data_IF_023288203045
#
_entry.id   IF_023288203045
#
_cell.length_a   1.000
_cell.length_b   1.000
_cell.length_c   1.000
_cell.angle_alpha   90.00
_cell.angle_beta   90.00
_cell.angle_gamma   90.00
#
_symmetry.space_group_name_H-M   'P 1'
#
loop_
_entity.id
_entity.type
_entity.pdbx_description
1 polymer ?
#
# COMPACT_ATOMS: atom_id res chain seq x y z
N UNK A 1 -36.26 -16.47 -27.95
CA UNK A 1 -35.54 -15.72 -26.87
C UNK A 1 -33.98 -16.26 -26.16
N UNK A 2 -34.11 -18.09 -25.97
CA UNK A 2 -32.92 -18.65 -25.63
C UNK A 2 -31.53 -18.40 -26.44
N UNK A 3 -31.90 -17.99 -27.99
CA UNK A 3 -30.66 -17.95 -28.73
C UNK A 3 -29.57 -17.03 -28.88
N UNK A 4 -30.71 -15.75 -28.64
CA UNK A 4 -30.00 -14.70 -28.00
C UNK A 4 -29.58 -14.35 -26.40
N UNK A 5 -29.85 -15.21 -25.97
CA UNK A 5 -29.07 -15.29 -24.48
C UNK A 5 -27.93 -15.58 -24.54
N UNK A 6 -28.10 -16.99 -25.51
CA UNK A 6 -26.80 -18.08 -25.43
C UNK A 6 -25.71 -17.45 -26.13
N UNK A 7 -26.12 -16.82 -27.52
CA UNK A 7 -25.57 -15.60 -28.40
C UNK A 7 -24.77 -14.80 -27.29
N UNK A 8 -25.06 -13.92 -26.33
CA UNK A 8 -24.66 -13.13 -25.50
C UNK A 8 -23.88 -13.50 -24.56
N UNK A 9 -24.09 -14.99 -23.98
CA UNK A 9 -23.54 -15.44 -23.11
C UNK A 9 -22.01 -16.06 -23.84
N UNK A 10 -21.62 -16.98 -24.80
CA UNK A 10 -20.55 -16.72 -25.87
C UNK A 10 -19.91 -15.73 -25.97
N UNK A 11 -20.16 -14.39 -26.34
CA UNK A 11 -19.71 -13.30 -27.02
C UNK A 11 -19.12 -12.87 -25.82
N UNK A 12 -19.67 -13.40 -24.47
CA UNK A 12 -18.97 -12.82 -22.90
C UNK A 12 -17.88 -13.33 -22.69
N UNK A 13 -18.36 -14.36 -23.23
CA UNK A 13 -16.82 -15.27 -22.59
C UNK A 13 -15.68 -15.46 -23.43
N UNK A 14 -15.87 -15.31 -25.08
CA UNK A 14 -14.86 -14.97 -25.61
C UNK A 14 -14.48 -13.46 -25.67
N UNK A 15 -15.14 -12.55 -24.84
CA UNK A 15 -14.45 -11.29 -24.49
C UNK A 15 -13.76 -11.31 -23.42
N UNK A 16 -14.04 -12.00 -22.29
CA UNK A 16 -13.41 -12.71 -21.16
C UNK A 16 -12.19 -13.11 -21.46
N UNK A 17 -12.03 -14.14 -22.36
CA UNK A 17 -10.92 -15.10 -22.57
C UNK A 17 -9.89 -14.43 -23.35
N UNK A 18 -10.07 -13.24 -24.30
CA UNK A 18 -9.61 -12.51 -24.91
C UNK A 18 -8.86 -11.28 -24.26
N UNK A 19 -9.54 -10.43 -23.25
CA UNK A 19 -9.34 -9.92 -22.19
C UNK A 19 -8.32 -10.77 -21.10
N UNK A 20 -8.72 -11.90 -20.75
CA UNK A 20 -7.39 -12.47 -20.15
C UNK A 20 -6.17 -13.03 -21.01
N UNK A 21 -6.21 -13.25 -22.33
CA UNK A 21 -4.99 -13.32 -22.66
C UNK A 21 -4.57 -12.23 -23.13
N UNK A 22 -4.94 -10.68 -23.16
CA UNK A 22 -4.15 -9.64 -23.79
C UNK A 22 -4.08 -8.52 -23.05
N UNK A 23 -4.58 -8.85 -21.37
CA UNK A 23 -4.74 -8.04 -20.18
C UNK A 23 -4.77 -8.40 -19.26
N UNK A 24 -4.35 -9.52 -19.24
CA UNK A 24 -4.44 -10.72 -18.07
C UNK A 24 -4.71 -9.99 -16.68
N UNK A 25 -3.83 -9.36 -16.14
CA UNK A 25 -4.05 -8.80 -14.85
C UNK A 25 -5.58 -7.87 -14.72
N UNK A 26 -5.75 -6.59 -14.85
CA UNK A 26 -7.19 -6.47 -14.57
C UNK A 26 -8.05 -7.74 -14.64
N UNK A 27 -8.30 -8.12 -15.76
CA UNK A 27 -9.66 -8.91 -15.44
C UNK A 27 -9.69 -9.94 -14.50
N UNK A 28 -8.51 -10.65 -14.32
CA UNK A 28 -8.37 -11.97 -13.33
C UNK A 28 -8.38 -10.95 -11.78
N UNK A 29 -7.34 -10.07 -12.07
CA UNK A 29 -7.76 -9.39 -10.73
C UNK A 29 -9.26 -9.30 -9.91
N UNK A 30 -10.09 -8.25 -10.47
CA UNK A 30 -11.26 -8.31 -10.33
C UNK A 30 -12.33 -9.30 -9.99
N UNK A 31 -11.78 -10.13 -10.60
CA UNK A 31 -12.89 -11.48 -10.63
C UNK A 31 -12.18 -12.23 -9.36
N UNK A 32 -10.99 -12.25 -9.29
CA UNK A 32 -10.17 -12.82 -8.12
C UNK A 32 -10.61 -12.11 -6.47
N UNK A 33 -10.56 -10.54 -6.77
CA UNK A 33 -11.18 -9.77 -5.27
C UNK A 33 -12.25 -9.88 -5.17
N UNK A 34 -13.25 -9.75 -6.57
CA UNK A 34 -14.63 -10.21 -6.04
C UNK A 34 -14.60 -11.72 -5.62
N UNK A 35 -14.45 -12.91 -5.72
CA UNK A 35 -14.48 -13.97 -5.71
C UNK A 35 -13.89 -14.48 -4.43
N UNK A 36 -12.85 -14.36 -4.14
CA UNK A 36 -12.46 -14.13 -2.62
C UNK A 36 -12.76 -13.95 -1.76
N UNK A 37 -13.29 -14.76 -0.84
CA UNK A 37 -14.23 -14.50 0.37
C UNK A 37 -13.73 -13.42 1.12
N UNK A 38 -14.47 -12.51 1.67
CA UNK A 38 -13.91 -11.94 2.62
C UNK A 38 -12.86 -12.00 3.88
N UNK A 39 -11.88 -11.95 4.01
CA UNK A 39 -10.92 -12.79 5.14
C UNK A 39 -12.14 -12.64 6.25
N UNK A 40 -12.03 -14.13 7.01
CA UNK A 40 -13.05 -14.00 7.99
C UNK A 40 -13.37 -13.16 9.06
N UNK A 41 -14.88 -12.24 9.20
CA UNK A 41 -15.31 -11.03 9.85
C UNK A 41 -15.60 -11.83 10.90
N UNK A 42 -14.68 -11.77 12.36
CA UNK A 42 -15.23 -12.27 13.62
C UNK A 42 -16.20 -10.80 14.15
N UNK A 43 -17.44 -10.84 13.87
CA UNK A 43 -18.26 -10.57 14.55
C UNK A 43 -18.75 -9.08 14.79
N UNK A 44 -19.97 -8.66 15.07
CA UNK A 44 -20.26 -7.72 14.83
C UNK A 44 -19.33 -6.09 15.41
N UNK A 45 -19.97 -5.21 14.71
CA UNK A 45 -19.09 -3.80 15.03
C UNK A 45 -18.36 -3.98 16.36
N UNK A 46 -16.94 -4.39 16.55
CA UNK A 46 -16.32 -4.53 17.67
C UNK A 46 -16.79 -3.99 19.14
N UNK A 47 -16.95 -4.59 19.77
CA UNK A 47 -16.79 -3.62 21.31
C UNK A 47 -15.38 -3.09 21.49
N UNK A 48 -15.88 -1.16 21.43
CA UNK A 48 -14.78 -0.89 21.43
C UNK A 48 -14.14 0.38 20.18
N UNK A 49 -15.67 -0.01 19.32
CA UNK A 49 -14.85 1.08 18.23
C UNK A 49 -14.61 2.39 18.27
N UNK A 50 -13.16 2.78 17.61
CA UNK A 50 -13.95 4.78 17.78
C UNK A 50 -14.82 5.25 16.66
N UNK A 51 -14.61 6.12 16.93
CA UNK A 51 -15.33 7.77 16.23
C UNK A 51 -14.89 7.23 14.77
N UNK A 52 -15.73 7.42 13.60
CA UNK A 52 -15.11 7.15 12.16
C UNK A 52 -14.39 9.04 12.47
N UNK A 53 -13.58 8.46 11.58
CA UNK A 53 -12.89 9.89 10.91
C UNK A 53 -13.07 10.77 9.38
N UNK A 54 -13.43 11.47 9.20
CA UNK A 54 -13.40 12.17 7.75
C UNK A 54 -12.63 13.11 7.52
N UNK A 55 -12.74 13.54 6.18
CA UNK A 55 -11.86 15.32 6.01
C UNK A 55 -12.94 16.37 6.23
N UNK A 56 -13.06 17.22 7.17
CA UNK A 56 -14.08 18.43 7.12
C UNK A 56 -13.32 19.40 6.34
N UNK A 57 -14.33 19.69 5.46
CA UNK A 57 -13.84 20.94 4.20
C UNK A 57 -14.95 22.50 4.68
N UNK A 58 -14.37 22.74 5.62
CA UNK A 58 -15.25 24.13 5.84
C UNK A 58 -14.66 24.98 4.94
N UNK A 59 -15.50 26.06 4.94
CA UNK A 59 -15.80 27.21 3.23
C UNK A 59 -14.75 28.03 3.89
N UNK A 60 -13.60 28.53 2.87
CA UNK A 60 -12.82 28.96 2.96
C UNK A 60 -11.65 29.15 4.05
N UNK A 61 -11.35 27.96 4.80
CA UNK A 61 -10.52 27.42 5.29
C UNK A 61 -10.02 26.21 5.25
N UNK A 62 -8.99 25.74 5.86
CA UNK A 62 -8.12 24.61 5.41
C UNK A 62 -8.83 23.49 5.73
N UNK A 63 -8.64 22.22 5.16
CA UNK A 63 -9.21 20.66 5.63
C UNK A 63 -8.84 20.04 6.44
N UNK A 64 -9.35 19.56 7.38
CA UNK A 64 -8.74 18.87 8.66
C UNK A 64 -9.47 17.25 8.98
N UNK A 65 -8.75 16.66 9.43
CA UNK A 65 -9.04 15.35 9.87
C UNK A 65 -10.34 15.46 11.18
N UNK A 66 -11.51 14.95 11.02
CA UNK A 66 -12.51 15.06 12.26
C UNK A 66 -13.12 14.20 12.46
N UNK A 67 -13.71 14.00 13.82
CA UNK A 67 -14.83 12.66 14.30
C UNK A 67 -16.02 13.00 13.75
N UNK A 68 -16.75 12.57 13.55
CA UNK A 68 -18.58 12.03 13.41
C UNK A 68 -19.05 13.29 14.29
N UNK A 69 -18.30 14.12 15.23
CA UNK A 69 -18.84 15.23 15.94
C UNK A 69 -17.98 16.52 15.29
N UNK A 70 -17.43 16.57 14.28
CA UNK A 70 -16.80 17.66 13.59
C UNK A 70 -15.60 17.89 14.32
N UNK A 71 -15.13 17.14 15.64
CA UNK A 71 -14.05 18.02 15.68
C UNK A 71 -12.80 17.33 15.49
N UNK A 72 -12.02 18.95 15.29
CA UNK A 72 -10.29 18.57 15.08
C UNK A 72 -9.79 17.22 15.94
N UNK A 73 -9.46 16.68 14.79
CA UNK A 73 -8.54 14.90 15.63
C UNK A 73 -7.33 15.55 15.04
N UNK A 74 -6.03 15.14 15.87
CA UNK A 74 -4.70 15.20 15.57
C UNK A 74 -4.49 13.69 15.86
N UNK A 75 -3.35 12.98 15.28
CA UNK A 75 -3.09 11.81 15.21
C UNK A 75 -1.72 11.86 15.31
N UNK A 76 -1.52 11.47 16.69
CA UNK A 76 -0.03 11.26 17.44
C UNK A 76 0.47 10.39 17.31
N UNK A 77 1.68 9.64 17.02
CA UNK A 77 1.77 7.92 17.37
C UNK A 77 3.18 7.66 16.80
N UNK A 78 3.21 6.39 16.78
CA UNK A 78 4.70 6.41 16.30
C UNK A 78 4.20 5.00 14.84
N UNK A 79 5.53 4.73 14.40
CA UNK A 79 5.50 3.47 13.24
C UNK A 79 6.56 2.42 13.36
N UNK A 80 6.28 1.09 13.68
CA UNK A 80 7.00 0.33 14.35
C UNK A 80 7.02 -0.93 13.24
N UNK A 81 7.82 -1.31 12.87
CA UNK A 81 8.75 -1.83 11.82
C UNK A 81 8.58 -3.48 11.60
N UNK A 82 7.89 -3.89 12.62
CA UNK A 82 7.84 -5.02 12.87
C UNK A 82 6.67 -6.06 12.08
N UNK A 83 6.30 -6.08 10.83
CA UNK A 83 5.36 -6.17 10.14
C UNK A 83 6.02 -6.12 8.77
N UNK A 84 7.22 -5.28 8.72
CA UNK A 84 7.61 -5.29 7.51
C UNK A 84 8.65 -6.58 6.97
N UNK A 85 8.46 -6.94 5.80
CA UNK A 85 9.36 -7.89 5.19
C UNK A 85 10.78 -7.60 5.19
N UNK A 86 11.83 -7.80 5.65
CA UNK A 86 12.91 -7.35 5.98
C UNK A 86 13.83 -8.71 5.48
N UNK A 87 14.86 -8.18 4.49
CA UNK A 87 15.70 -9.17 4.04
C UNK A 87 16.41 -9.79 5.26
N UNK A 88 15.81 -11.02 5.62
CA UNK A 88 16.06 -12.21 6.79
C UNK A 88 17.62 -12.65 5.74
N UNK A 89 18.86 -12.03 5.63
CA UNK A 89 19.73 -12.79 5.29
C UNK A 89 19.96 -14.42 5.40
N UNK A 90 19.70 -15.10 4.43
CA UNK A 90 20.69 -16.76 4.51
C UNK A 90 21.88 -16.85 4.32
N UNK A 91 22.42 -17.52 5.29
CA UNK A 91 23.93 -18.06 4.40
C UNK A 91 23.73 -19.99 4.62
N UNK A 92 24.12 -20.51 3.65
CA UNK A 92 23.94 -19.74 2.08
C UNK A 92 23.08 -19.17 1.91
N UNK A 93 22.95 -17.86 1.02
CA UNK A 93 21.66 -17.53 0.48
C UNK A 93 20.41 -18.54 0.17
N UNK A 94 19.34 -17.64 0.69
CA UNK A 94 18.06 -18.63 0.46
C UNK A 94 17.10 -17.67 -0.53
N UNK A 95 17.15 -18.09 -1.29
CA UNK A 95 16.10 -17.40 -2.54
C UNK A 95 14.71 -16.62 -2.11
N UNK A 96 14.18 -17.24 -1.43
CA UNK A 96 13.23 -16.33 -0.75
C UNK A 96 13.07 -16.97 1.06
N UNK A 97 13.70 -16.40 1.48
CA UNK A 97 14.04 -16.56 3.60
C UNK A 97 12.49 -15.96 4.20
N UNK A 98 12.44 -17.66 5.68
CA UNK A 98 11.12 -16.53 5.58
C UNK A 98 11.44 -15.20 6.57
N UNK A 99 9.98 -14.60 6.93
CA UNK A 99 10.18 -13.05 7.32
C UNK A 99 10.71 -13.00 8.58
N UNK A 100 11.47 -12.37 9.16
CA UNK A 100 12.21 -11.91 10.43
C UNK A 100 11.21 -12.47 12.15
N UNK A 101 10.12 -11.91 11.51
CA UNK A 101 8.99 -12.08 12.80
C UNK A 101 8.21 -13.12 12.25
N UNK A 102 7.55 -14.02 13.16
CA UNK A 102 6.53 -15.04 12.73
C UNK A 102 5.24 -13.64 11.95
N UNK A 103 4.44 -14.35 10.84
CA UNK A 103 3.00 -13.50 10.60
C UNK A 103 2.17 -14.50 11.32
N UNK A 104 2.21 -15.50 11.79
CA UNK A 104 1.05 -16.54 12.64
C UNK A 104 0.90 -15.53 13.70
N UNK A 105 -0.45 -15.25 14.14
CA UNK A 105 -1.27 -14.76 15.59
C UNK A 105 -0.96 -15.09 16.38
N UNK A 106 -0.83 -17.15 16.32
CA UNK A 106 -0.87 -17.95 17.39
C UNK A 106 0.62 -17.47 18.37
N UNK A 107 1.67 -16.84 17.36
CA UNK A 107 3.19 -16.63 17.78
C UNK A 107 3.03 -15.40 19.12
N UNK A 108 2.29 -14.98 18.65
CA UNK A 108 2.02 -13.94 19.48
C UNK A 108 1.26 -13.39 20.86
N UNK A 109 0.22 -15.02 20.97
CA UNK A 109 -0.90 -14.63 22.09
C UNK A 109 -0.06 -14.97 23.29
N UNK A 110 -0.35 -14.10 24.37
CA UNK A 110 0.04 -13.92 25.73
C UNK A 110 1.50 -14.08 25.67
N UNK A 111 2.79 -13.71 24.76
CA UNK A 111 4.07 -13.56 24.97
C UNK A 111 4.23 -12.95 23.26
N UNK A 112 5.24 -12.07 23.53
CA UNK A 112 6.07 -11.69 22.40
C UNK A 112 7.10 -12.99 21.66
N UNK A 113 7.52 -12.66 20.65
CA UNK A 113 8.51 -13.45 19.99
C UNK A 113 9.77 -12.64 20.38
N UNK A 114 10.85 -13.50 20.28
CA UNK A 114 12.40 -13.00 20.65
C UNK A 114 12.71 -12.04 19.48
N UNK A 115 13.41 -11.10 20.35
CA UNK A 115 14.16 -10.12 18.97
C UNK A 115 15.22 -10.78 18.80
N UNK A 116 15.23 -10.20 17.05
CA UNK A 116 16.59 -10.44 16.40
C UNK A 116 17.77 -10.03 16.22
N UNK A 117 18.82 -9.95 17.07
CA UNK A 117 19.92 -9.05 16.98
C UNK A 117 20.87 -9.05 15.44
N UNK A 118 20.27 -9.89 14.20
CA UNK A 118 20.52 -9.33 13.04
C UNK A 118 19.37 -8.29 12.49
N UNK A 119 18.21 -7.79 13.21
CA UNK A 119 17.34 -6.72 12.79
C UNK A 119 17.03 -5.72 13.99
N UNK A 120 17.54 -4.30 13.86
CA UNK A 120 17.15 -3.30 14.75
C UNK A 120 15.51 -2.98 15.32
N UNK A 121 15.11 -3.77 14.03
CA UNK A 121 13.56 -3.33 14.21
C UNK A 121 12.89 -4.30 14.84
N UNK A 122 12.25 -4.10 16.06
CA UNK A 122 12.11 -5.78 17.29
C UNK A 122 10.44 -6.06 16.44
N UNK A 123 9.96 -7.29 16.62
CA UNK A 123 8.58 -7.74 16.56
C UNK A 123 7.46 -6.91 16.93
N UNK A 124 6.04 -6.53 16.57
CA UNK A 124 5.02 -5.49 17.23
C UNK A 124 4.44 -6.06 18.23
N UNK A 125 4.58 -6.16 19.99
CA UNK A 125 3.66 -7.10 20.59
C UNK A 125 2.43 -6.28 21.34
N UNK A 126 1.66 -6.30 22.15
CA UNK A 126 0.43 -5.88 22.70
C UNK A 126 0.92 -4.84 23.62
N UNK A 127 1.98 -5.32 24.30
CA UNK A 127 2.75 -4.35 25.47
C UNK A 127 3.54 -3.14 24.60
N UNK A 128 4.11 -3.37 23.57
CA UNK A 128 4.28 -2.17 22.41
C UNK A 128 3.12 -1.01 22.73
N UNK A 129 2.09 -1.63 22.22
CA UNK A 129 0.97 -0.85 21.87
C UNK A 129 0.31 -0.20 23.20
N UNK A 130 0.15 -0.98 24.29
CA UNK A 130 -0.25 -0.20 25.47
C UNK A 130 1.12 0.75 26.53
N UNK A 131 2.10 0.97 25.80
CA UNK A 131 3.37 1.76 26.25
C UNK A 131 2.71 2.45 24.98
N UNK A 132 2.67 2.46 24.31
CA UNK A 132 2.45 3.60 22.93
C UNK A 132 1.19 4.81 23.39
N UNK A 133 0.08 3.79 24.39
CA UNK A 133 -1.14 4.48 25.06
C UNK A 133 -0.80 5.48 26.28
N UNK A 134 -0.16 4.69 26.88
CA UNK A 134 0.70 4.98 28.35
C UNK A 134 1.57 6.79 28.11
N UNK A 135 2.00 6.56 26.93
CA UNK A 135 2.20 8.43 26.21
C UNK A 135 1.78 8.80 25.77
N UNK A 136 0.18 8.31 25.72
CA UNK A 136 -0.94 9.42 24.94
C UNK A 136 -0.80 9.36 23.44
N UNK A 137 -0.15 8.67 22.86
CA UNK A 137 -0.54 8.25 21.52
C UNK A 137 -1.71 7.79 21.13
N UNK A 138 -2.29 8.32 20.00
CA UNK A 138 -3.78 8.12 19.69
C UNK A 138 -3.67 7.40 18.14
N UNK A 139 -2.42 7.03 17.84
CA UNK A 139 -2.59 6.64 16.31
C UNK A 139 -1.09 5.77 16.19
N UNK A 140 -1.25 5.12 15.22
CA UNK A 140 -0.16 4.10 14.80
C UNK A 140 -0.41 3.64 13.26
N UNK A 141 0.83 4.38 12.60
CA UNK A 141 1.22 3.65 11.32
C UNK A 141 1.59 2.34 11.10
N UNK A 142 1.19 1.63 10.83
CA UNK A 142 1.54 0.16 10.97
C UNK A 142 1.89 -0.22 9.09
N UNK A 143 3.35 -0.09 9.07
CA UNK A 143 3.63 -0.61 7.92
C UNK A 143 3.67 -2.00 7.82
N UNK A 144 3.29 -2.29 6.75
CA UNK A 144 2.99 -3.62 6.20
C UNK A 144 3.59 -3.98 4.21
N UNK A 145 4.16 -5.01 4.29
CA UNK A 145 4.90 -5.68 3.18
C UNK A 145 4.03 -5.99 2.00
N UNK A 146 3.96 -5.62 0.74
CA UNK A 146 3.18 -6.10 -0.70
C UNK A 146 3.79 -7.37 -0.61
N UNK A 147 5.21 -8.15 -0.53
CA UNK A 147 5.87 -9.36 -0.23
C UNK A 147 5.04 -10.79 0.24
N UNK A 148 4.28 -9.87 1.59
CA UNK A 148 3.91 -10.63 2.74
C UNK A 148 2.56 -11.11 2.32
N UNK A 149 2.29 -9.95 1.84
CA UNK A 149 0.20 -9.64 1.60
C UNK A 149 -0.20 -10.91 0.25
N UNK A 150 0.87 -10.56 -0.92
CA UNK A 150 0.71 -11.51 -2.08
C UNK A 150 1.98 -11.66 -2.56
N UNK A 151 2.56 -13.03 -1.64
CA UNK A 151 3.81 -13.64 -1.88
C UNK A 151 3.89 -14.30 -3.52
N UNK A 152 2.28 -14.57 -3.79
CA UNK A 152 2.28 -15.22 -5.02
C UNK A 152 1.45 -14.64 -5.76
N UNK A 153 1.69 -14.53 -7.32
CA UNK A 153 0.58 -13.72 -7.81
C UNK A 153 -0.81 -14.24 -7.95
N UNK A 154 -1.88 -12.78 -7.78
CA UNK A 154 -3.04 -14.02 -7.36
C UNK A 154 -3.63 -14.27 -6.21
N UNK A 155 -2.53 -14.83 -5.28
CA UNK A 155 -2.92 -15.29 -4.21
C UNK A 155 -2.61 -14.93 -2.93
N UNK A 156 -3.22 -13.81 -2.00
CA UNK A 156 -3.10 -13.24 -1.07
C UNK A 156 -3.35 -13.91 0.19
N UNK A 157 -2.43 -13.76 1.14
CA UNK A 157 -2.24 -14.32 2.74
C UNK A 157 -2.98 -14.07 3.61
N UNK A 158 -3.87 -14.90 3.56
CA UNK A 158 -5.07 -14.61 4.47
C UNK A 158 -4.42 -14.39 6.29
N UNK A 159 -2.98 -15.55 6.36
CA UNK A 159 -2.49 -15.16 7.99
C UNK A 159 -2.22 -14.21 8.14
N UNK A 160 -1.10 -13.26 6.95
CA UNK A 160 -0.50 -11.96 7.39
C UNK A 160 -1.93 -11.12 7.82
N UNK A 161 -3.01 -10.61 6.83
CA UNK A 161 -4.11 -10.25 7.28
C UNK A 161 -4.60 -10.41 8.71
N UNK A 162 -4.63 -11.92 8.84
CA UNK A 162 -5.24 -11.89 10.50
C UNK A 162 -4.19 -11.50 11.20
N UNK A 163 -2.84 -11.70 10.98
CA UNK A 163 -1.47 -10.82 11.98
C UNK A 163 -2.01 -9.34 12.25
N UNK A 164 -2.35 -8.81 10.76
CA UNK A 164 -2.52 -7.37 11.12
C UNK A 164 -3.89 -6.66 11.15
N UNK A 165 -4.84 -7.56 11.87
CA UNK A 165 -5.76 -7.59 12.05
C UNK A 165 -5.79 -7.66 13.60
N UNK A 166 -5.10 -8.87 14.13
CA UNK A 166 -4.73 -8.51 15.44
C UNK A 166 -3.87 -7.44 16.20
N UNK A 167 -3.12 -6.70 15.56
CA UNK A 167 -2.54 -5.62 15.66
C UNK A 167 -3.65 -4.63 15.95
N UNK A 168 -4.52 -4.75 14.93
CA UNK A 168 -5.86 -3.35 14.91
C UNK A 168 -6.62 -3.72 15.87
N UNK A 169 -6.91 -4.65 16.81
CA UNK A 169 -7.18 -5.84 17.44
C UNK A 169 -7.33 -4.72 19.32
N UNK A 170 -5.80 -4.75 19.31
CA UNK A 170 -5.21 -4.39 20.14
C UNK A 170 -5.25 -3.09 20.49
N UNK A 171 -4.71 -2.43 19.31
CA UNK A 171 -4.97 -0.64 19.01
C UNK A 171 -6.50 -0.25 19.36
N UNK A 172 -7.17 -0.97 18.99
CA UNK A 172 -8.81 -0.51 19.32
C UNK A 172 -9.12 -0.73 21.02
N UNK A 173 -8.71 -1.95 21.34
CA UNK A 173 -9.16 -2.06 23.47
C UNK A 173 -8.16 -0.77 23.44
N UNK A 174 -7.27 -0.05 23.17
CA UNK A 174 -6.62 0.88 23.91
C UNK A 174 -7.31 2.43 23.40
N UNK A 175 -7.47 2.72 22.25
CA UNK A 175 -8.87 3.94 21.53
C UNK A 175 -7.51 4.25 21.00
N UNK A 176 -6.20 3.63 19.88
CA UNK A 176 -5.36 4.60 19.07
C UNK A 176 -6.06 3.44 17.77
N UNK A 177 -6.10 5.07 16.61
CA UNK A 177 -6.44 4.37 15.46
C UNK A 177 -4.84 4.02 14.47
N UNK A 178 -5.38 3.07 13.75
CA UNK A 178 -4.36 2.41 12.77
C UNK A 178 -4.61 2.75 11.47
N UNK A 179 -3.59 3.49 10.91
CA UNK A 179 -3.09 3.78 9.02
C UNK A 179 -1.98 2.81 8.63
N UNK A 180 -2.73 1.43 8.07
CA UNK A 180 -2.37 0.75 7.48
C UNK A 180 -1.73 1.40 6.04
N UNK A 181 -0.63 1.27 6.61
CA UNK A 181 0.43 1.52 5.05
C UNK A 181 1.13 0.65 4.39
N UNK A 182 0.97 0.70 3.19
CA UNK A 182 1.68 0.00 2.18
C UNK A 182 3.14 0.09 1.89
N UNK A 183 3.86 -0.31 2.65
CA UNK A 183 5.18 0.18 3.02
C UNK A 183 5.91 -0.36 2.52
N UNK A 184 7.25 0.39 1.68
CA UNK A 184 8.08 -0.15 0.61
C UNK A 184 9.61 0.47 1.08
N UNK A 185 10.44 0.10 1.06
CA UNK A 185 12.03 1.21 0.66
C UNK A 185 12.76 0.50 -0.31
N UNK A 186 13.13 1.36 -1.04
CA UNK A 186 13.86 1.26 -2.36
C UNK A 186 13.40 -0.26 -3.64
N UNK A 187 11.85 -0.23 -3.30
CA UNK A 187 10.80 -1.22 -4.12
C UNK A 187 10.46 -2.60 -3.37
N UNK A 188 11.75 -3.31 -3.54
CA UNK A 188 11.93 -4.82 -3.16
C UNK A 188 13.28 -5.13 -2.92
N UNK A 189 13.56 -6.12 -1.96
CA UNK A 189 14.42 -7.39 -1.45
C UNK A 189 14.61 -7.54 -2.72
N UNK A 190 13.96 -7.98 -3.87
CA UNK A 190 14.58 -8.59 -4.90
C UNK A 190 15.21 -7.94 -5.95
N UNK A 191 15.34 -6.79 -5.83
CA UNK A 191 16.21 -5.74 -6.96
C UNK A 191 17.72 -6.39 -7.18
N UNK A 192 18.25 -7.39 -6.69
CA UNK A 192 19.48 -7.83 -6.58
C UNK A 192 19.96 -8.96 -5.97
N UNK A 193 20.82 -9.70 -6.77
CA UNK A 193 21.64 -10.73 -5.58
C UNK A 193 22.55 -10.33 -4.67
N UNK A 194 22.92 -10.12 -3.40
CA UNK A 194 24.10 -10.29 -2.87
C UNK A 194 25.28 -10.11 -3.41
N UNK A 195 25.88 -10.89 -4.30
CA UNK A 195 26.76 -12.14 -4.86
C UNK A 195 27.91 -10.75 -5.64
N UNK A 196 28.03 -9.42 -5.11
CA UNK A 196 28.96 -8.41 -5.65
C UNK A 196 29.86 -8.26 -4.11
N UNK A 197 28.63 -8.57 -3.17
CA UNK A 197 29.07 -7.92 -1.74
C UNK A 197 29.49 -6.19 -1.49
N UNK A 198 28.38 -5.96 -2.61
CA UNK A 198 28.20 -4.40 -2.27
C UNK A 198 27.60 -3.75 -1.57
N UNK A 199 26.31 -4.40 -2.61
CA UNK A 199 24.46 -3.63 -1.64
C UNK A 199 23.99 -4.84 -0.52
N UNK A 200 23.97 -3.73 0.40
CA UNK A 200 22.57 -4.37 1.46
C UNK A 200 22.09 -4.56 1.38
N UNK A 201 21.07 -5.52 1.20
CA UNK A 201 19.73 -5.59 1.04
C UNK A 201 19.20 -5.27 2.38
N UNK A 202 19.47 -5.53 3.18
CA UNK A 202 18.54 -5.81 4.94
C UNK A 202 17.76 -4.67 4.67
N UNK A 203 17.78 -3.67 4.16
CA UNK A 203 16.37 -2.95 3.90
C UNK A 203 15.86 -2.21 2.98
N UNK A 204 16.03 -3.26 2.22
CA UNK A 204 14.84 -2.91 0.87
C UNK A 204 13.84 -4.04 1.22
N UNK A 205 12.67 -3.56 1.09
CA UNK A 205 11.31 -3.78 1.07
C UNK A 205 9.82 -3.75 0.68
N UNK A 206 9.01 -4.37 0.21
CA UNK A 206 7.79 -3.78 -0.36
C UNK A 206 7.49 -4.79 -1.31
N UNK A 207 7.76 -4.63 -2.23
CA UNK A 207 7.33 -5.80 -3.45
C UNK A 207 7.60 -7.34 -3.68
N UNK A 208 6.79 -8.27 -3.80
CA UNK A 208 7.67 -9.75 -3.90
C UNK A 208 8.29 -9.73 -4.98
N UNK A 209 9.13 -10.90 -5.26
CA UNK A 209 9.78 -11.34 -6.16
C UNK A 209 8.95 -11.27 -7.83
N UNK A 210 7.63 -12.06 -8.14
CA UNK A 210 7.10 -11.74 -8.95
C UNK A 210 6.39 -10.65 -9.78
N UNK A 211 6.59 -9.43 -8.95
CA UNK A 211 6.36 -8.47 -9.27
C UNK A 211 7.84 -6.76 -9.61
N UNK A 212 8.86 -7.62 -9.67
CA UNK A 212 10.12 -7.11 -9.64
C UNK A 212 11.06 -6.84 -10.40
N UNK A 213 10.61 -6.11 -11.28
CA UNK A 213 11.44 -5.72 -12.53
C UNK A 213 12.77 -5.17 -13.18
N UNK A 214 13.60 -5.51 -13.07
CA UNK A 214 15.62 -5.03 -13.07
C UNK A 214 15.59 -4.95 -14.33
N UNK A 215 15.33 -5.61 -15.27
CA UNK A 215 15.42 -5.73 -16.67
C UNK A 215 17.33 -5.71 -17.28
N UNK A 216 17.84 -6.37 -15.96
CA UNK A 216 18.93 -6.73 -16.04
C UNK A 216 20.27 -5.29 -15.50
N UNK A 217 19.56 -4.15 -15.22
CA UNK A 217 20.30 -3.72 -14.42
C UNK A 217 20.80 -3.89 -13.52
N UNK A 218 22.21 -3.37 -13.10
CA UNK A 218 23.02 -3.72 -11.68
C UNK A 218 22.44 -3.24 -10.46
N UNK A 219 22.18 -4.13 -9.48
CA UNK A 219 21.96 -3.66 -8.03
C UNK A 219 23.11 -3.39 -7.60
N UNK A 220 22.93 -1.69 -7.41
CA UNK A 220 24.52 -1.10 -7.10
C UNK A 220 23.95 0.04 -6.07
N UNK A 221 23.82 0.49 -4.97
CA UNK A 221 23.39 2.16 -4.06
C UNK A 221 24.68 2.98 -4.41
N UNK A 222 24.75 4.33 -5.10
CA UNK A 222 25.49 5.14 -5.48
C UNK A 222 25.21 6.08 -4.32
N UNK A 223 25.58 5.92 -2.95
CA UNK A 223 25.73 7.10 -1.97
C UNK A 223 24.13 6.18 -0.75
N UNK A 224 23.07 6.65 -1.52
CA UNK A 224 21.82 6.16 -1.12
C UNK A 224 20.92 4.53 -1.59
N UNK A 225 20.39 4.29 -0.69
CA UNK A 225 19.79 2.51 -1.22
C UNK A 225 18.98 2.82 -2.83
N UNK A 226 17.95 4.25 -2.85
CA UNK A 226 17.20 4.59 -3.31
C UNK A 226 17.56 4.90 -4.73
N UNK A 227 19.23 5.44 -4.79
CA UNK A 227 20.01 5.77 -5.98
C UNK A 227 20.56 4.14 -6.46
N UNK A 228 20.10 3.28 -7.33
CA UNK A 228 20.27 2.43 -7.80
C UNK A 228 19.32 1.89 -8.87
N UNK A 229 20.36 1.69 -9.92
CA UNK A 229 19.87 1.56 -11.31
C UNK A 229 18.52 0.42 -11.36
N UNK A 230 18.74 -0.80 -10.51
CA UNK A 230 17.72 -2.26 -10.74
C UNK A 230 16.28 -1.52 -9.99
N UNK A 231 16.67 -0.67 -8.64
CA UNK A 231 15.62 -0.35 -8.25
C UNK A 231 14.73 1.33 -9.61
N UNK A 232 15.50 1.93 -9.87
CA UNK A 232 14.83 2.78 -10.62
C UNK A 232 14.40 2.26 -12.18
N UNK A 233 14.87 1.03 -11.99
CA UNK A 233 13.87 0.28 -13.43
C UNK A 233 12.80 -0.19 -13.05
N UNK A 234 12.92 -1.26 -11.50
CA UNK A 234 11.59 -1.90 -10.83
C UNK A 234 10.33 -0.75 -10.30
N UNK A 235 11.18 0.55 -10.36
CA UNK A 235 9.73 1.67 -10.00
C UNK A 235 9.11 2.21 -11.43
N UNK A 236 9.91 2.07 -12.32
CA UNK A 236 9.81 2.26 -13.61
C UNK A 236 8.65 1.14 -14.09
N UNK A 237 8.97 0.58 -13.52
CA UNK A 237 7.96 -0.89 -14.45
C UNK A 237 6.67 -0.94 -13.73
N UNK A 238 7.08 -0.56 -12.81
CA UNK A 238 5.87 -0.55 -11.55
C UNK A 238 4.61 0.91 -12.26
N UNK A 239 4.90 1.65 -12.38
CA UNK A 239 4.07 2.58 -13.13
C UNK A 239 3.55 3.20 -14.33
N UNK A 240 4.45 2.14 -15.13
CA UNK A 240 3.83 1.98 -16.34
C UNK A 240 3.13 0.54 -16.48
N UNK A 241 2.85 -0.43 -15.21
CA UNK A 241 1.85 -1.43 -15.43
C UNK A 241 2.18 -2.42 -16.20
N UNK A 242 3.56 -2.88 -15.99
CA UNK A 242 4.15 -3.82 -17.05
C UNK A 242 3.84 -5.23 -16.29
N UNK A 243 3.24 -5.62 -17.23
CA UNK A 243 2.81 -7.25 -16.89
C UNK A 243 1.32 -6.92 -16.27
N UNK A 244 0.73 -6.02 -15.70
CA UNK A 244 -0.21 -5.75 -15.19
C UNK A 244 0.21 -5.76 -13.81
N UNK A 245 1.33 -5.22 -13.44
CA UNK A 245 1.72 -5.74 -11.95
C UNK A 245 0.61 -4.24 -10.69
N UNK A 246 0.91 -2.94 -11.31
CA UNK A 246 0.00 -2.11 -10.73
C UNK A 246 -1.37 -2.53 -10.50
N UNK A 247 -2.18 -2.91 -11.74
CA UNK A 247 -3.54 -3.39 -11.50
C UNK A 247 -3.19 -4.76 -9.93
N UNK A 248 -2.56 -5.67 -9.77
CA UNK A 248 -2.19 -6.56 -8.78
C UNK A 248 -2.42 -5.64 -7.19
N UNK A 249 -1.19 -4.69 -7.25
CA UNK A 249 -1.21 -3.97 -6.22
C UNK A 249 -2.42 -3.68 -5.92
N UNK A 250 -3.17 -3.17 -6.58
CA UNK A 250 -4.62 -2.29 -6.69
C UNK A 250 -5.53 -3.48 -5.91
N UNK A 251 -5.23 -4.29 -6.30
CA UNK A 251 -6.18 -5.63 -6.05
C UNK A 251 -5.51 -5.99 -4.56
N UNK A 252 -4.28 -6.18 -4.10
CA UNK A 252 -4.26 -5.68 -2.47
C UNK A 252 -4.01 -5.06 -1.93
N UNK A 253 -4.66 -3.63 -2.18
CA UNK A 253 -4.78 -2.73 -1.10
C UNK A 253 -6.66 -3.11 -1.31
N UNK A 254 -7.37 -3.15 -2.46
CA UNK A 254 -8.61 -3.57 -2.05
C UNK A 254 -8.79 -5.01 -1.26
N UNK A 255 -8.07 -5.96 -1.34
CA UNK A 255 -8.04 -7.26 -0.27
C UNK A 255 -8.04 -7.20 1.10
N UNK A 256 -7.48 -5.73 1.42
CA UNK A 256 -7.34 -5.00 2.98
C UNK A 256 -8.13 -4.20 2.92
N UNK A 257 -8.88 -3.36 1.71
CA UNK A 257 -9.69 -2.61 2.74
C UNK A 257 -11.24 -3.66 2.77
N UNK A 258 -11.17 -4.83 1.52
CA UNK A 258 -12.65 -5.33 2.20
C UNK A 258 -12.62 -6.02 3.49
N UNK A 259 -11.21 -6.08 4.01
CA UNK A 259 -11.17 -6.84 5.52
C UNK A 259 -11.66 -5.96 6.54
N UNK A 260 -11.07 -4.53 6.32
CA UNK A 260 -11.56 -3.26 7.54
C UNK A 260 -12.48 -2.33 7.16
N UNK A 261 -12.93 -2.80 6.32
CA UNK A 261 -14.17 -1.74 5.82
C UNK A 261 -14.80 -0.90 6.67
N UNK A 262 -15.46 -1.95 7.52
CA UNK A 262 -16.60 -1.75 8.46
C UNK A 262 -16.02 -1.48 10.34
N UNK A 263 -14.55 -1.07 10.14
CA UNK A 263 -14.04 -1.22 11.43
C UNK A 263 -13.01 -0.19 11.63
N UNK A 264 -13.89 1.00 12.59
CA UNK A 264 -13.44 1.94 12.78
C UNK A 264 -11.91 2.30 13.30
N UNK A 265 -11.68 1.41 14.16
CA UNK A 265 -10.21 1.43 14.43
C UNK A 265 -9.38 2.02 13.38
N UNK A 266 -9.40 1.38 12.18
CA UNK A 266 -8.48 1.89 11.33
C UNK A 266 -9.02 3.13 11.16
N UNK A 267 -8.44 4.15 11.08
CA UNK A 267 -8.30 5.87 10.09
C UNK A 267 -8.27 5.43 9.20
N UNK A 268 -7.48 4.90 7.78
CA UNK A 268 -7.24 4.62 6.64
C UNK A 268 -6.03 4.06 5.86
N UNK A 269 -5.90 3.92 4.67
CA UNK A 269 -4.55 3.39 3.64
C UNK A 269 -4.10 4.69 3.74
N UNK A 270 -2.47 3.90 3.69
CA UNK A 270 -1.55 5.10 3.14
C UNK A 270 -1.24 4.03 1.97
N UNK A 271 -1.18 4.55 0.86
CA UNK A 271 -1.79 3.84 -0.22
C UNK A 271 -0.35 3.75 -1.35
N UNK A 272 0.64 4.07 -0.35
CA UNK A 272 1.92 3.72 -1.42
C UNK A 272 2.93 4.85 -0.59
N UNK A 273 3.73 4.03 0.64
CA UNK A 273 5.17 4.54 1.00
C UNK A 273 6.21 5.25 0.11
N UNK A 274 6.48 6.58 -0.12
CA UNK A 274 7.25 7.72 -0.26
C UNK A 274 7.62 7.19 -1.95
N UNK A 275 7.20 7.33 -2.79
CA UNK A 275 6.65 6.65 -4.14
C UNK A 275 8.19 7.55 -4.95
N UNK A 276 8.81 6.28 -5.02
CA UNK A 276 10.01 6.86 -6.15
C UNK A 276 10.14 7.29 -7.63
N UNK A 277 10.25 8.31 -8.12
CA UNK A 277 9.81 8.54 -9.46
C UNK A 277 10.40 7.41 -10.67
N UNK A 278 11.31 6.29 -10.22
CA UNK A 278 12.07 5.32 -11.21
C UNK A 278 12.83 6.62 -12.05
N UNK A 279 13.29 6.52 -13.77
CA UNK A 279 13.57 6.78 -14.73
C UNK A 279 12.87 8.30 -15.00
N UNK A 280 11.58 8.56 -14.32
CA UNK A 280 10.92 9.47 -14.45
C UNK A 280 11.10 10.86 -14.33
N UNK A 281 10.76 11.85 -14.66
CA UNK A 281 11.36 13.22 -13.97
C UNK A 281 9.98 14.20 -13.65
N UNK A 282 10.21 14.62 -12.76
CA UNK A 282 8.92 15.75 -11.81
C UNK A 282 9.04 16.88 -12.81
N UNK A 283 7.69 17.70 -13.06
CA UNK A 283 6.70 17.24 -12.62
C UNK A 283 6.06 15.81 -13.40
N UNK A 284 6.63 15.74 -14.37
CA UNK A 284 5.61 14.50 -15.31
C UNK A 284 5.17 12.91 -14.56
N UNK A 285 5.99 12.98 -13.59
CA UNK A 285 6.30 11.67 -12.86
C UNK A 285 4.82 11.81 -11.90
N UNK A 286 4.77 12.78 -10.92
CA UNK A 286 3.21 13.03 -10.30
C UNK A 286 2.18 13.62 -11.22
N UNK A 287 1.99 13.91 -12.10
CA UNK A 287 0.74 14.65 -13.15
C UNK A 287 0.48 13.10 -13.76
N UNK A 288 1.36 12.43 -14.14
CA UNK A 288 0.65 11.49 -15.41
C UNK A 288 1.29 10.23 -14.75
N UNK A 289 1.48 10.16 -13.46
CA UNK A 289 2.06 8.43 -13.41
C UNK A 289 1.17 8.77 -11.99
N UNK A 290 1.81 9.48 -10.70
CA UNK A 290 1.53 9.58 -9.28
C UNK A 290 0.03 9.17 -8.93
N UNK A 291 -0.27 10.68 -9.50
CA UNK A 291 -2.22 10.91 -8.98
C UNK A 291 -3.03 10.25 -9.77
N UNK A 292 -2.43 9.85 -11.32
CA UNK A 292 -3.76 8.64 -11.97
C UNK A 292 -3.72 7.23 -11.09
N UNK A 293 -2.57 6.93 -10.76
CA UNK A 293 -2.54 5.52 -9.70
C UNK A 293 -3.40 5.63 -8.51
N UNK A 294 -3.04 6.72 -7.98
CA UNK A 294 -4.32 6.90 -6.56
C UNK A 294 -5.10 6.84 -6.50
N UNK A 295 -5.52 7.70 -7.81
CA UNK A 295 -7.10 7.91 -8.22
C UNK A 295 -7.46 6.52 -9.09
N UNK A 296 -6.55 5.07 -9.29
CA UNK A 296 -6.81 4.35 -9.40
C UNK A 296 -7.69 3.21 -8.59
N UNK A 297 -6.21 3.46 -7.70
CA UNK A 297 -6.71 2.69 -6.17
C UNK A 297 -8.05 3.38 -5.15
N UNK A 298 -8.46 4.71 -5.52
CA UNK A 298 -9.63 5.55 -4.99
C UNK A 298 -10.64 4.59 -5.44
N UNK A 299 -10.99 4.68 -6.68
CA UNK A 299 -11.28 3.86 -7.67
C UNK A 299 -11.77 2.87 -7.41
N UNK A 300 -11.24 1.95 -7.11
CA UNK A 300 -11.34 0.22 -7.42
C UNK A 300 -12.02 -0.19 -5.71
N UNK A 301 -11.43 0.60 -4.53
CA UNK A 301 -11.81 0.23 -3.37
C UNK A 301 -13.27 0.72 -2.91
N UNK A 302 -13.35 2.24 -3.13
CA UNK A 302 -14.88 3.19 -2.90
C UNK A 302 -15.49 2.99 -3.52
N UNK A 303 -15.85 3.01 -5.42
CA UNK A 303 -15.65 2.96 -5.96
C UNK A 303 -16.65 4.53 -6.74
N UNK A 304 -16.24 5.21 -5.88
CA UNK A 304 -16.35 6.84 -6.05
C UNK A 304 -15.91 7.47 -7.55
N UNK A 305 -15.88 7.51 -8.55
CA UNK A 305 -15.48 7.58 -9.88
C UNK A 305 -15.89 8.53 -10.36
N UNK A 306 -15.06 9.87 -10.69
CA UNK A 306 -15.70 10.82 -11.66
C UNK A 306 -15.46 11.06 -13.14
N UNK A 307 -16.43 9.47 -13.73
CA UNK A 307 -16.77 9.68 -14.51
C UNK A 307 -15.70 8.93 -16.15
N UNK A 308 -14.42 9.56 -15.17
CA UNK A 308 -13.52 9.44 -17.08
C UNK A 308 -13.21 8.22 -17.22
N UNK A 309 -13.44 7.87 -18.19
CA UNK A 309 -13.42 6.30 -18.76
C UNK A 309 -11.80 5.99 -19.37
N UNK A 310 -11.18 4.83 -18.68
CA UNK A 310 -9.47 4.93 -19.06
C UNK A 310 -9.87 4.42 -20.88
N UNK A 311 -9.21 4.93 -21.81
CA UNK A 311 -8.70 4.46 -23.05
C UNK A 311 -7.12 3.76 -23.09
N UNK A 312 -7.06 2.43 -23.42
CA UNK A 312 -6.04 1.59 -23.45
C UNK A 312 -5.26 1.89 -24.48
N UNK A 313 -4.89 3.29 -24.99
CA UNK A 313 -4.44 3.64 -26.49
C UNK A 313 -2.89 3.67 -26.10
N UNK A 314 -2.17 3.53 -27.19
CA UNK A 314 -0.97 2.73 -27.19
C UNK A 314 0.40 3.87 -26.66
N UNK A 315 -0.22 5.10 -26.31
CA UNK A 315 0.83 6.21 -26.15
C UNK A 315 0.79 7.04 -25.03
N UNK A 316 0.17 7.05 -23.47
CA UNK A 316 -0.36 7.95 -22.71
C UNK A 316 -0.50 7.18 -21.18
N UNK A 317 0.30 7.16 -19.78
CA UNK A 317 -0.29 6.73 -18.90
C UNK A 317 -1.69 7.65 -18.66
N UNK A 318 -2.12 7.01 -17.55
CA UNK A 318 -3.70 7.37 -17.36
C UNK A 318 -3.89 8.62 -16.51
N UNK A 319 -4.76 9.28 -17.23
CA UNK A 319 -5.53 10.20 -16.61
C UNK A 319 -6.71 10.03 -15.98
N UNK A 320 -7.27 8.34 -16.24
CA UNK A 320 -8.19 8.16 -16.14
C UNK A 320 -8.90 7.16 -14.81
N UNK A 321 -9.89 6.83 -14.59
CA UNK A 321 -10.18 6.15 -13.57
C UNK A 321 -10.20 4.98 -13.38
N UNK A 322 -10.46 4.00 -12.31
CA UNK A 322 -10.14 2.50 -11.86
C UNK A 322 -11.82 2.06 -12.14
N UNK A 323 -11.97 0.72 -12.62
CA UNK A 323 -13.17 0.33 -12.10
C UNK A 323 -13.48 -0.01 -10.56
N UNK A 324 -14.66 -0.44 -10.35
CA UNK A 324 -15.02 -0.31 -8.64
C UNK A 324 -14.13 -1.86 -8.75
N UNK A 325 -14.03 -2.52 -7.71
CA UNK A 325 -13.84 -3.70 -7.28
C UNK A 325 -14.48 -4.59 -6.46
N UNK A 326 -15.36 -3.67 -5.59
CA UNK A 326 -16.72 -4.11 -4.79
C UNK A 326 -16.77 -4.44 -3.58
N UNK A 327 -15.48 -2.83 -3.25
CA UNK A 327 -15.38 -2.91 -1.85
C UNK A 327 -16.35 -2.64 -1.13
N UNK A 328 -16.60 -1.08 -1.77
CA UNK A 328 -17.43 -0.11 -1.62
C UNK A 328 -16.97 0.47 0.04
N UNK A 329 -15.93 1.14 0.53
CA UNK A 329 -15.37 1.42 1.18
C UNK A 329 -15.18 2.73 1.05
N UNK A 330 -16.50 3.73 1.88
CA UNK A 330 -16.30 5.14 1.52
C UNK A 330 -16.43 5.69 2.80
N UNK A 331 -15.91 5.10 3.96
CA UNK A 331 -15.40 5.91 5.22
C UNK A 331 -13.97 6.42 5.16
N UNK A 332 -13.56 5.25 4.82
CA UNK A 332 -11.99 5.28 5.34
C UNK A 332 -11.06 6.44 4.39
N UNK A 333 -10.29 7.35 5.95
CA UNK A 333 -9.17 8.01 5.11
C UNK A 333 -8.01 7.35 4.01
N UNK A 334 -7.90 8.25 2.62
CA UNK A 334 -6.79 7.90 2.03
C UNK A 334 -5.53 8.76 2.22
N UNK A 335 -4.64 8.11 2.81
CA UNK A 335 -3.29 8.79 2.80
C UNK A 335 -2.23 8.97 1.58
N UNK A 336 -2.14 9.99 1.03
CA UNK A 336 -1.43 10.26 -0.17
C UNK A 336 -0.45 10.45 -0.22
N UNK A 337 0.93 9.90 -0.33
CA UNK A 337 2.02 10.63 0.26
C UNK A 337 2.88 11.47 -1.43
N UNK A 338 3.24 12.35 -0.97
CA UNK A 338 3.97 12.81 -1.74
C UNK A 338 5.58 12.32 -2.82
N UNK A 339 5.63 12.59 -3.77
CA UNK A 339 6.35 11.72 -4.40
C UNK A 339 7.88 12.12 -3.52
N UNK A 340 9.18 11.20 -3.51
CA UNK A 340 10.07 11.28 -2.78
C UNK A 340 10.89 12.95 -2.91
N UNK A 341 10.72 13.29 -4.25
CA UNK A 341 11.09 14.74 -4.49
C UNK A 341 10.76 15.91 -3.98
N UNK A 342 9.29 15.40 -3.78
CA UNK A 342 8.65 16.89 -3.18
C UNK A 342 8.82 16.73 -1.40
N UNK A 343 8.88 15.29 -0.98
CA UNK A 343 8.93 15.11 0.13
C UNK A 343 10.30 15.86 0.88
N UNK A 344 11.12 15.71 0.25
CA UNK A 344 12.71 16.22 0.13
C UNK A 344 12.68 17.33 0.05
N UNK A 345 12.31 17.98 -0.80
CA UNK A 345 12.82 19.47 -1.33
C UNK A 345 11.52 20.64 -1.36
N UNK A 346 9.72 20.46 -1.02
CA UNK A 346 9.16 21.08 -0.86
C UNK A 346 8.45 22.40 -2.20
N UNK A 347 8.95 21.16 -2.77
CA UNK A 347 8.65 21.93 -4.46
C UNK A 347 7.04 21.63 -5.45
N UNK A 348 6.11 22.47 -5.24
CA UNK A 348 5.30 21.61 -6.33
C UNK A 348 5.09 20.94 -6.84
N UNK A 349 5.11 20.18 -7.46
CA UNK A 349 5.59 19.61 -8.82
C UNK A 349 4.31 19.29 -9.45
N UNK A 350 2.39 19.46 -8.91
CA UNK A 350 2.06 19.15 -9.65
C UNK A 350 1.33 20.48 -10.29
N UNK A 351 0.14 20.47 -11.01
CA UNK A 351 -0.87 20.59 -12.04
C UNK A 351 -2.04 20.41 -11.05
N UNK A 352 -2.87 21.99 -10.59
CA UNK A 352 -3.65 21.96 -9.34
C UNK A 352 -4.84 21.31 -10.03
N UNK A 353 -4.64 20.52 -10.74
CA UNK A 353 -6.25 19.35 -10.80
C UNK A 353 -6.50 18.71 -9.66
N UNK A 354 -7.71 18.31 -9.74
CA UNK A 354 -8.49 17.48 -8.29
C UNK A 354 -7.82 16.20 -8.40
N UNK A 355 -7.48 15.36 -7.67
CA UNK A 355 -6.77 13.78 -7.96
C UNK A 355 -7.85 12.84 -7.46
N UNK A 356 -9.29 12.80 -7.49
CA UNK A 356 -10.24 12.43 -7.04
C UNK A 356 -11.48 13.14 -6.30
N UNK A 357 -12.83 12.94 -7.07
CA UNK A 357 -14.01 13.20 -5.86
C UNK A 357 -14.22 12.84 -4.53
N UNK A 358 -13.57 11.56 -3.95
CA UNK A 358 -13.77 11.03 -2.74
C UNK A 358 -13.39 12.28 -2.05
N UNK A 359 -14.15 11.86 -0.73
CA UNK A 359 -13.85 13.45 0.12
C UNK A 359 -12.74 13.47 0.73
N UNK A 360 -12.04 12.29 1.68
CA UNK A 360 -11.78 11.39 2.69
C UNK A 360 -10.25 11.47 2.07
N UNK A 361 -9.91 12.43 1.67
CA UNK A 361 -8.24 12.66 0.65
C UNK A 361 -7.11 13.04 1.98
N UNK A 362 -6.06 12.68 2.53
CA UNK A 362 -4.84 13.47 3.41
C UNK A 362 -3.71 13.35 2.61
N UNK A 363 -3.25 14.26 2.71
CA UNK A 363 -1.74 14.33 1.99
C UNK A 363 -1.00 13.93 2.70
N UNK A 364 -0.37 13.01 2.69
CA UNK A 364 0.91 12.11 3.25
C UNK A 364 2.53 12.68 2.70
N UNK A 365 3.04 13.14 3.73
CA UNK A 365 4.11 13.73 3.44
C UNK A 365 5.15 13.62 4.80
N UNK A 366 6.28 13.15 4.16
CA UNK A 366 7.32 12.83 4.97
C UNK A 366 8.28 14.08 5.50
N UNK A 367 8.00 14.87 6.54
CA UNK A 367 9.30 15.83 6.65
C UNK A 367 10.41 14.98 7.25
N UNK A 368 11.38 14.83 6.90
CA UNK A 368 13.04 14.71 7.09
C UNK A 368 13.50 15.81 7.98
N UNK A 369 13.79 15.91 9.31
CA UNK A 369 15.15 17.38 9.87
C UNK A 369 16.15 16.04 9.29
N UNK A 370 17.05 16.66 8.83
CA UNK A 370 18.84 16.60 8.68
C UNK A 370 19.27 15.51 8.44
N UNK A 371 18.57 14.40 7.77
CA UNK A 371 19.00 13.36 7.32
C UNK A 371 18.76 13.45 5.86
N UNK A 372 18.11 14.21 5.09
CA UNK A 372 17.96 14.03 3.45
C UNK A 372 17.97 15.51 2.76
N UNK A 373 17.96 16.84 3.84
CA UNK A 373 18.13 17.91 3.07
C UNK A 373 19.54 18.45 2.73
N UNK A 374 19.24 19.76 1.70
CA UNK A 374 19.99 19.93 1.01
C UNK A 374 21.15 20.73 2.31
N UNK A 375 20.91 21.01 2.74
CA UNK A 375 22.30 21.55 4.33
C UNK A 375 22.94 20.14 4.71
N UNK A 376 22.30 18.81 4.34
CA UNK A 376 23.49 18.13 4.93
C UNK A 376 24.21 17.32 3.58
N UNK A 377 23.82 17.87 2.50
CA UNK A 377 24.72 17.62 1.24
C UNK A 377 26.25 18.42 0.98
#
# INVERSE_FOLDING_TARGET
MRRKFAARSVATIVVVLIAAMTYPGAVLVSMLVRLTPPPTVSSPAPQGALPWLHVEHPQGAQPYIADDQGRMVLLHGAIPGGLIDFWSRGDPPIPDPAPYYPIDPAAYDGRCPDNSPAMPVPPLCEDDLASMAALGFNSLRLPISWSLLEPERGRFNQRYVDRVAQVVDWARALGIYVIIDMHQNAYSRYVGAPADGITSLRYYTGAPAWATFTDGFPSHAYGQREINPAVLEADTNFWYDRSGIQDEYIAAVAFLAKRFKDDSAVAGYSVFNEPLPGWNLPPGFEDLLLFPFYRRVIDAVTGVGDGLPCWSGFFMPAVCGYRDLGVGDQRHLFFLDTGLVREVTDFPTHLGLPVSSYPNLVIGLHPYTHGYTIDAL
#
